data_IF_910227534349
#
_entry.id   IF_910227534349
#
_cell.length_a   1.000
_cell.length_b   1.000
_cell.length_c   1.000
_cell.angle_alpha   90.00
_cell.angle_beta   90.00
_cell.angle_gamma   90.00
#
_symmetry.space_group_name_H-M   'P 1'
#
loop_
_entity.id
_entity.type
_entity.pdbx_description
1 polymer ?
#
# COMPACT_ATOMS: atom_id res chain seq x y z
N UNK A 1 3.40 -6.53 -19.17
CA UNK A 1 3.77 -6.19 -17.81
C UNK A 1 4.62 -6.80 -16.80
N UNK A 2 5.75 -6.29 -16.45
CA UNK A 2 6.48 -7.07 -15.30
C UNK A 2 6.34 -7.34 -14.28
N UNK A 3 6.34 -8.71 -13.57
CA UNK A 3 6.20 -8.74 -11.76
C UNK A 3 6.41 -7.37 -10.94
N UNK A 4 8.04 -6.55 -11.52
CA UNK A 4 8.62 -5.54 -10.78
C UNK A 4 7.73 -4.61 -10.97
N UNK A 5 7.16 -4.65 -12.16
CA UNK A 5 6.34 -3.03 -12.24
C UNK A 5 5.21 -2.79 -12.15
N UNK A 6 4.29 -4.59 -11.74
CA UNK A 6 2.95 -4.53 -10.01
C UNK A 6 3.34 -4.33 -9.06
N UNK A 7 4.29 -4.37 -8.41
CA UNK A 7 4.91 -3.96 -7.20
C UNK A 7 5.42 -2.74 -7.10
N UNK A 8 5.95 -2.00 -7.68
CA UNK A 8 6.22 -0.60 -8.12
C UNK A 8 5.00 -0.02 -8.07
N UNK A 9 4.00 -0.56 -8.56
CA UNK A 9 2.92 0.68 -8.67
C UNK A 9 1.81 0.12 -7.39
N UNK A 10 1.66 -0.98 -6.94
CA UNK A 10 0.99 -1.06 -5.89
C UNK A 10 2.17 -0.71 -4.50
N UNK A 11 3.36 -0.63 -4.59
CA UNK A 11 3.39 0.32 -3.56
C UNK A 11 3.75 2.03 -3.43
N UNK A 12 3.00 2.47 -4.56
CA UNK A 12 3.12 3.64 -4.99
C UNK A 12 2.32 4.28 -3.48
N UNK A 13 2.67 5.35 -2.99
CA UNK A 13 2.03 5.88 -2.48
C UNK A 13 0.88 6.47 -2.83
N UNK A 14 0.66 7.40 -3.77
CA UNK A 14 0.12 7.73 -5.21
C UNK A 14 -1.22 6.94 -5.08
N UNK A 15 -1.18 5.52 -5.53
CA UNK A 15 -2.19 4.27 -5.48
C UNK A 15 -2.68 4.31 -4.63
N UNK A 16 -2.55 4.01 -3.12
CA UNK A 16 -3.27 4.15 -1.96
C UNK A 16 -3.79 5.27 -0.91
N UNK A 17 -3.28 6.38 -1.58
CA UNK A 17 -4.51 7.77 -1.47
C UNK A 17 -5.14 7.35 -2.19
N UNK A 18 -5.48 7.57 -3.77
CA UNK A 18 -6.55 6.86 -4.52
C UNK A 18 -7.63 5.68 -3.84
N UNK A 19 -6.77 4.85 -3.27
CA UNK A 19 -7.76 3.84 -3.01
C UNK A 19 -8.72 4.79 -1.58
N UNK A 20 -8.02 5.06 -0.76
CA UNK A 20 -8.46 5.82 0.34
C UNK A 20 -9.25 7.07 -0.04
N UNK A 21 -9.58 7.75 -0.95
CA UNK A 21 -10.01 8.96 -1.63
C UNK A 21 -11.42 8.16 -2.12
N UNK A 22 -11.45 7.03 -3.26
CA UNK A 22 -12.43 6.37 -3.37
C UNK A 22 -13.33 5.34 -1.90
N UNK A 23 -12.40 4.50 -1.99
CA UNK A 23 -13.23 3.96 -0.74
C UNK A 23 -13.99 4.93 0.33
N UNK A 24 -13.64 6.43 0.72
CA UNK A 24 -14.25 7.44 1.11
C UNK A 24 -15.39 8.47 0.21
N UNK A 25 -14.95 7.98 -0.67
CA UNK A 25 -16.42 8.71 -1.32
C UNK A 25 -17.37 8.02 -1.26
N UNK A 26 -17.31 6.01 -1.70
CA UNK A 26 -18.08 5.50 -1.75
C UNK A 26 -19.14 5.68 -0.30
N UNK A 27 -18.04 5.51 1.15
CA UNK A 27 -18.59 5.86 2.18
C UNK A 27 -19.77 6.53 1.93
N UNK A 28 -19.29 7.97 1.95
CA UNK A 28 -20.09 9.21 2.36
C UNK A 28 -21.00 8.92 1.08
N UNK A 29 -21.34 8.09 -0.34
CA UNK A 29 -22.42 7.75 -0.79
C UNK A 29 -23.49 6.67 -0.24
N UNK A 30 -23.00 6.35 0.45
CA UNK A 30 -23.71 5.52 1.65
C UNK A 30 -24.08 5.49 2.57
N UNK A 31 -23.78 7.03 3.16
CA UNK A 31 -24.87 7.90 4.30
C UNK A 31 -23.76 6.95 5.60
N UNK A 32 -22.77 6.68 5.51
CA UNK A 32 -21.59 6.44 6.39
C UNK A 32 -21.58 7.51 7.73
N UNK A 33 -21.75 7.59 8.64
CA UNK A 33 -21.45 8.60 10.23
C UNK A 33 -19.34 8.89 9.71
N UNK A 34 -19.20 10.07 9.98
CA UNK A 34 -17.87 10.40 10.17
C UNK A 34 -17.14 9.71 10.78
N UNK A 35 -17.00 9.26 12.12
CA UNK A 35 -16.83 8.33 12.93
C UNK A 35 -15.83 6.60 11.89
N UNK A 36 -16.96 6.34 11.28
CA UNK A 36 -16.89 5.05 10.25
C UNK A 36 -16.29 5.35 9.40
N UNK A 37 -16.02 6.53 8.70
CA UNK A 37 -15.19 6.90 7.77
C UNK A 37 -14.10 6.99 7.66
N UNK A 38 -13.63 8.12 9.30
CA UNK A 38 -12.11 8.05 9.91
C UNK A 38 -11.86 6.93 10.09
N UNK A 39 -12.47 6.09 10.76
CA UNK A 39 -11.61 4.49 10.87
C UNK A 39 -11.40 3.68 10.16
N UNK A 40 -12.62 3.62 9.23
CA UNK A 40 -12.29 2.90 7.42
C UNK A 40 -11.03 3.25 6.95
N UNK A 41 -10.81 4.78 6.81
CA UNK A 41 -9.67 5.30 6.49
C UNK A 41 -8.35 5.47 7.12
N UNK A 42 -8.42 5.10 8.64
CA UNK A 42 -7.51 4.90 9.82
C UNK A 42 -6.52 3.05 9.41
N UNK A 43 -7.75 2.40 8.93
CA UNK A 43 -7.65 1.12 8.69
C UNK A 43 -7.18 0.79 7.47
N UNK A 44 -7.47 1.57 6.46
CA UNK A 44 -6.42 1.47 5.04
C UNK A 44 -5.33 1.78 4.83
N UNK A 45 -5.26 3.88 5.77
CA UNK A 45 -3.70 3.61 6.05
C UNK A 45 -2.57 2.96 6.56
N UNK A 46 -3.43 2.25 7.52
CA UNK A 46 -2.35 1.35 8.60
C UNK A 46 -2.18 0.19 7.56
N UNK A 47 -2.93 -0.27 6.84
CA UNK A 47 -2.51 -1.87 5.92
C UNK A 47 -1.85 -1.57 4.91
N UNK A 48 -2.06 0.17 4.08
CA UNK A 48 -0.29 0.98 2.88
C UNK A 48 0.59 0.38 3.55
N UNK A 49 0.38 1.24 5.20
CA UNK A 49 2.03 1.26 5.36
C UNK A 49 2.69 -0.22 5.87
N UNK A 50 2.09 -1.08 6.79
CA UNK A 50 2.72 -2.55 6.50
C UNK A 50 2.98 -3.18 4.99
N UNK A 51 1.81 -2.91 4.32
CA UNK A 51 2.47 -3.99 2.74
C UNK A 51 3.73 -2.83 2.47
N UNK A 52 3.36 -1.98 2.29
CA UNK A 52 5.09 -1.02 1.54
C UNK A 52 6.35 -1.44 2.64
N UNK A 53 6.22 -1.50 3.77
CA UNK A 53 7.36 -1.77 4.67
C UNK A 53 7.49 -3.50 4.21
N UNK A 54 6.58 -4.09 4.50
CA UNK A 54 7.08 -5.77 4.26
C UNK A 54 7.65 -5.69 2.47
N UNK A 55 7.57 -5.21 2.10
CA UNK A 55 7.52 -5.11 0.08
C UNK A 55 9.40 -4.00 0.16
N UNK A 56 9.27 -3.15 0.79
CA UNK A 56 10.59 -2.77 0.94
C UNK A 56 11.77 -3.51 1.91
N UNK A 57 11.27 -4.13 2.51
CA UNK A 57 12.40 -5.45 3.23
C UNK A 57 12.33 -6.25 2.40
N UNK A 58 11.44 -6.94 1.71
CA UNK A 58 11.60 -8.21 0.58
C UNK A 58 12.76 -7.36 -0.28
N UNK A 59 12.38 -5.72 -1.18
CA UNK A 59 13.47 -5.33 -1.88
C UNK A 59 15.08 -5.02 -1.07
N UNK A 60 14.76 -5.06 -0.09
CA UNK A 60 16.46 -5.08 0.45
C UNK A 60 16.77 -6.58 0.43
N UNK A 61 16.12 -7.51 0.91
CA UNK A 61 16.89 -8.90 0.88
C UNK A 61 17.58 -9.17 -0.27
N UNK A 62 16.39 -9.31 -1.36
CA UNK A 62 16.79 -9.66 -3.05
C UNK A 62 18.43 -8.91 -3.03
N UNK A 63 18.93 -7.84 -2.72
CA UNK A 63 19.91 -7.07 -3.07
C UNK A 63 20.83 -7.87 -2.33
N UNK A 64 20.63 -7.73 -1.00
CA UNK A 64 21.57 -8.84 -0.11
C UNK A 64 21.61 -10.01 -0.59
N UNK A 65 20.86 -10.84 -0.81
CA UNK A 65 20.95 -12.31 -1.45
C UNK A 65 22.03 -12.27 -2.60
N UNK A 66 21.67 -11.38 -3.79
CA UNK A 66 22.63 -11.10 -5.03
C UNK A 66 23.76 -11.02 -4.77
N UNK A 67 23.84 -9.88 -3.32
CA UNK A 67 25.87 -9.26 -3.43
C UNK A 67 26.25 -10.69 -2.96
N UNK A 68 26.09 -11.20 -1.80
CA UNK A 68 26.28 -12.43 -1.08
C UNK A 68 26.45 -13.66 -2.13
N UNK A 69 26.17 -13.87 -3.50
CA UNK A 69 26.18 -14.67 -5.00
C UNK A 69 27.58 -14.51 -5.48
N UNK A 70 27.70 -12.76 -5.35
CA UNK A 70 29.01 -12.51 -6.31
C UNK A 70 30.60 -12.33 -5.40
N UNK A 71 30.45 -12.76 -3.94
CA UNK A 71 31.81 -13.69 -3.35
C UNK A 71 31.68 -14.62 -3.40
#
# INVERSE_FOLDING_TARGET
>A
MTKEQIVKKLTSRKFWVLIAAFIGSLLMAFNFGDNQIAQITAIITNFASVAIYILAEASVDKAAAQDKKTE
#
